data_IF_975781406877
#
_entry.id   IF_975781406877
#
_cell.length_a   1.000
_cell.length_b   1.000
_cell.length_c   1.000
_cell.angle_alpha   90.00
_cell.angle_beta   90.00
_cell.angle_gamma   90.00
#
_symmetry.space_group_name_H-M   'P 1'
#
loop_
_entity.id
_entity.type
_entity.pdbx_description
1 polymer ?
#
# COMPACT_ATOMS: atom_id res chain seq x y z
N UNK A 1 -7.77 8.07 9.00
CA UNK A 1 -8.04 7.08 8.15
C UNK A 1 -7.12 6.22 8.50
N UNK A 2 -7.73 5.14 7.66
CA UNK A 2 -7.50 3.30 7.51
C UNK A 2 -7.74 3.37 5.97
N UNK A 3 -6.24 2.71 5.70
CA UNK A 3 -5.90 2.58 4.08
C UNK A 3 -5.54 0.53 3.99
N UNK A 4 -6.53 -0.19 3.06
CA UNK A 4 -5.90 -1.03 3.20
C UNK A 4 -5.65 -1.77 1.21
N UNK A 5 -4.63 -2.01 1.05
CA UNK A 5 -4.57 -3.21 0.06
C UNK A 5 -3.89 -4.16 -0.18
N UNK A 6 -4.11 -5.16 -1.17
CA UNK A 6 -3.35 -6.06 -1.59
C UNK A 6 -2.44 -5.94 -3.09
N UNK A 7 -1.53 -6.21 -3.46
CA UNK A 7 -0.64 -6.23 -4.34
C UNK A 7 -0.25 -4.68 -4.96
N UNK A 8 -0.69 -4.93 -6.19
CA UNK A 8 -0.37 -3.76 -6.82
C UNK A 8 -1.22 -2.64 -6.25
N UNK A 9 -2.36 -2.96 -5.74
CA UNK A 9 -3.59 -1.70 -4.80
C UNK A 9 -2.82 -1.69 -3.00
N UNK A 10 -1.84 -2.90 -3.30
CA UNK A 10 -0.93 -2.11 -1.70
C UNK A 10 -0.06 -1.07 -2.12
N UNK A 11 0.40 -1.33 -3.76
CA UNK A 11 1.46 -0.83 -3.79
C UNK A 11 0.38 1.37 -4.42
N UNK A 12 -0.98 1.11 -4.33
CA UNK A 12 -1.50 2.26 -4.91
C UNK A 12 -2.08 2.79 -3.58
N UNK A 13 -2.17 1.97 -2.37
CA UNK A 13 -2.64 3.00 -1.00
C UNK A 13 -1.16 3.37 -0.12
N UNK A 14 0.06 2.94 -0.42
CA UNK A 14 1.25 3.44 -0.46
C UNK A 14 1.36 4.82 -0.93
N UNK A 15 0.81 4.82 -2.04
CA UNK A 15 1.22 6.12 -3.00
C UNK A 15 0.10 7.06 -2.65
N UNK A 16 -1.04 6.68 -2.45
CA UNK A 16 -2.36 7.73 -1.98
C UNK A 16 -2.05 8.02 -0.62
N UNK A 17 -1.38 7.31 0.04
CA UNK A 17 -1.00 7.84 1.86
C UNK A 17 -0.14 9.03 1.56
N UNK A 18 1.45 8.77 0.84
CA UNK A 18 2.13 9.75 0.39
C UNK A 18 1.11 10.97 0.10
N UNK A 19 0.55 10.78 -1.27
CA UNK A 19 0.00 12.36 -1.64
C UNK A 19 -0.96 12.84 -0.53
N UNK A 20 -2.13 12.37 0.41
CA UNK A 20 -2.50 12.92 1.54
C UNK A 20 -2.07 13.84 2.47
N UNK A 21 -0.88 13.46 2.47
CA UNK A 21 0.42 14.11 3.06
C UNK A 21 1.21 15.28 2.77
N UNK A 22 1.17 15.48 1.18
CA UNK A 22 2.24 16.24 0.18
C UNK A 22 1.50 17.27 0.24
N UNK A 23 -0.25 16.94 -0.92
CA UNK A 23 -1.05 17.68 -0.97
C UNK A 23 -2.08 17.53 -0.37
N UNK A 24 -2.89 16.39 -0.02
CA UNK A 24 -4.13 16.97 0.87
C UNK A 24 -5.54 16.23 -0.26
N UNK A 25 -6.80 16.27 0.60
CA UNK A 25 -7.96 15.86 -0.38
C UNK A 25 -8.61 17.14 -0.43
N UNK A 26 -9.15 17.41 -1.58
CA UNK A 26 -10.40 18.27 -1.75
C UNK A 26 -11.54 17.71 -2.11
N UNK A 27 -12.92 18.09 -1.58
CA UNK A 27 -13.54 17.09 -1.52
C UNK A 27 -15.07 17.56 -2.74
N UNK A 28 -14.53 18.72 -3.70
CA UNK A 28 -15.23 19.29 -4.45
C UNK A 28 -14.04 19.15 -5.96
N UNK A 29 -13.51 18.17 -5.66
CA UNK A 29 -12.19 18.65 -6.97
C UNK A 29 -12.81 17.65 -8.00
N UNK A 30 -12.98 17.98 -9.68
CA UNK A 30 -13.19 17.53 -10.41
C UNK A 30 -12.47 16.41 -10.72
N UNK A 31 -13.27 15.37 -11.35
CA UNK A 31 -12.15 14.47 -12.16
C UNK A 31 -10.78 14.36 -12.56
N UNK A 32 -11.59 15.31 -13.73
CA UNK A 32 -11.03 15.88 -14.75
C UNK A 32 -9.47 16.81 -14.15
N UNK A 33 -9.47 17.77 -12.95
CA UNK A 33 -8.62 18.45 -11.88
C UNK A 33 -7.88 17.50 -11.21
N UNK A 34 -8.68 16.38 -10.71
CA UNK A 34 -7.78 15.36 -10.08
C UNK A 34 -6.76 14.85 -10.58
N UNK A 35 -7.37 14.41 -12.24
CA UNK A 35 -6.13 13.51 -12.95
C UNK A 35 -4.96 14.27 -12.89
N UNK A 36 -4.80 15.97 -13.34
CA UNK A 36 -4.19 16.23 -13.98
C UNK A 36 -3.34 17.24 -12.65
N UNK A 37 -3.97 17.58 -11.52
CA UNK A 37 -2.96 17.12 -10.22
C UNK A 37 -2.26 16.49 -9.79
N UNK A 38 -2.80 14.87 -9.72
CA UNK A 38 -2.50 14.38 -9.53
C UNK A 38 -0.94 13.23 -10.52
N UNK A 39 -1.17 13.55 -11.53
CA UNK A 39 -0.66 13.67 -12.84
C UNK A 39 1.18 14.28 -12.40
N UNK A 40 0.65 15.87 -12.48
CA UNK A 40 1.38 17.08 -12.21
C UNK A 40 2.59 16.93 -10.71
N UNK A 41 1.71 16.34 -9.67
CA UNK A 41 2.15 15.86 -8.88
C UNK A 41 3.57 14.76 -8.58
N UNK A 42 3.20 13.59 -9.53
CA UNK A 42 4.10 12.30 -9.99
C UNK A 42 4.98 12.79 -10.75
N UNK A 43 5.06 13.73 -11.55
CA UNK A 43 6.35 14.29 -12.64
C UNK A 43 7.00 15.20 -11.39
N UNK A 44 6.73 15.77 -10.61
CA UNK A 44 7.43 16.54 -9.78
C UNK A 44 8.05 15.41 -8.82
N UNK A 45 7.51 14.67 -7.72
CA UNK A 45 7.69 13.77 -6.99
C UNK A 45 9.11 13.04 -7.63
N UNK A 46 9.05 12.62 -9.09
CA UNK A 46 10.15 11.87 -9.77
C UNK A 46 11.22 12.51 -10.36
N UNK A 47 11.12 13.73 -10.24
CA UNK A 47 12.42 14.91 -10.74
C UNK A 47 12.79 15.80 -9.06
N UNK A 48 11.72 15.07 -8.02
CA UNK A 48 12.56 15.52 -6.65
C UNK A 48 12.36 17.44 -6.20
N UNK A 49 11.11 17.54 -7.04
CA UNK A 49 10.93 19.07 -7.10
C UNK A 49 9.81 19.09 -6.11
N UNK A 50 9.66 20.35 -5.33
CA UNK A 50 8.62 20.77 -4.30
C UNK A 50 7.15 20.20 -4.90
N UNK A 51 6.64 19.29 -4.26
CA UNK A 51 5.42 18.96 -4.39
C UNK A 51 4.14 19.93 -3.30
N UNK A 52 4.21 20.34 -2.50
CA UNK A 52 3.82 20.97 -1.72
C UNK A 52 3.17 21.71 -2.26
N UNK A 53 3.15 22.41 -3.46
CA UNK A 53 2.27 23.67 -4.41
C UNK A 53 1.57 23.62 -5.79
N UNK A 54 1.86 22.25 -5.81
CA UNK A 54 1.09 21.23 -7.52
C UNK A 54 -0.37 21.75 -7.44
N UNK A 55 -0.87 22.24 -6.56
CA UNK A 55 -2.29 22.71 -6.32
C UNK A 55 -2.45 24.08 -7.53
N UNK A 56 -1.52 24.78 -7.44
CA UNK A 56 -1.05 26.34 -8.22
C UNK A 56 -1.50 25.66 -9.49
N UNK A 57 -0.67 24.53 -10.22
CA UNK A 57 -0.75 24.08 -11.43
C UNK A 57 -2.11 23.78 -11.86
N UNK A 58 -3.13 23.49 -11.34
CA UNK A 58 -4.65 23.60 -11.56
C UNK A 58 -5.20 24.48 -11.15
N UNK A 59 -5.05 25.86 -10.85
CA UNK A 59 -5.55 27.19 -10.21
C UNK A 59 -6.34 26.72 -9.17
N UNK A 60 -5.82 26.28 -8.16
CA UNK A 60 -6.26 26.17 -6.90
C UNK A 60 -5.92 26.31 -5.74
N UNK A 61 -6.69 26.57 -4.47
CA UNK A 61 -5.68 27.10 -3.34
C UNK A 61 -5.63 25.91 -2.56
N UNK A 62 -4.33 26.49 -1.92
CA UNK A 62 -3.93 25.33 -0.53
C UNK A 62 -4.98 25.73 0.08
N UNK A 63 -5.64 26.31 0.75
CA UNK A 63 -6.87 26.10 1.81
C UNK A 63 -7.59 25.18 1.90
N UNK A 64 -8.14 25.18 0.41
CA UNK A 64 -9.14 23.98 -0.01
C UNK A 64 -8.97 22.47 0.48
N UNK A 65 -7.28 22.16 0.31
CA UNK A 65 -6.80 20.72 0.36
C UNK A 65 -6.47 20.72 2.10
N UNK A 66 -7.18 19.76 2.26
CA UNK A 66 -7.09 19.28 3.76
C UNK A 66 -5.95 17.98 3.49
N UNK A 67 -4.64 18.37 4.30
CA UNK A 67 -3.65 16.93 4.50
C UNK A 67 -4.15 16.13 5.52
N UNK A 68 -3.70 14.68 5.20
CA UNK A 68 -4.40 13.74 6.25
C UNK A 68 -2.92 12.50 6.36
N UNK A 69 -2.66 12.64 7.37
CA UNK A 69 -1.57 11.42 7.84
C UNK A 69 -3.05 10.29 8.01
N UNK A 70 -1.98 9.37 7.16
CA UNK A 70 -3.16 7.86 7.12
C UNK A 70 -2.31 7.15 8.63
N UNK A 71 -3.57 7.37 9.74
CA UNK A 71 -3.61 6.58 10.67
C UNK A 71 -2.79 4.87 10.99
N UNK A 72 -3.95 4.02 10.08
CA UNK A 72 -3.31 2.97 9.60
C UNK A 72 -3.16 2.20 8.31
N UNK A 73 -2.05 1.78 8.11
CA UNK A 73 -1.89 1.43 6.59
C UNK A 73 -1.82 -0.10 6.56
N UNK A 74 -2.57 -0.74 6.10
CA UNK A 74 -2.70 -2.30 6.19
C UNK A 74 -2.15 -2.73 4.55
N UNK A 75 -1.13 -3.74 4.61
CA UNK A 75 -0.47 -4.06 3.06
C UNK A 75 -0.21 -5.59 3.00
N UNK A 76 -0.91 -5.99 2.48
CA UNK A 76 -0.73 -7.45 1.66
C UNK A 76 -0.01 -7.55 0.48
N UNK A 77 1.37 -8.53 0.42
CA UNK A 77 2.17 -8.54 -0.14
C UNK A 77 2.48 -7.76 -1.53
N UNK A 78 2.47 -6.58 -1.37
CA UNK A 78 2.96 -5.40 -1.83
C UNK A 78 3.78 -5.76 -2.76
N UNK A 79 3.30 -5.05 -4.17
CA UNK A 79 3.89 -5.47 -5.39
C UNK A 79 4.37 -4.33 -6.05
N UNK A 80 5.98 -4.04 -6.56
CA UNK A 80 5.42 -2.73 -7.74
C UNK A 80 4.38 -2.61 -9.02
N UNK A 81 3.59 -1.40 -9.31
CA UNK A 81 3.06 -1.33 -10.31
C UNK A 81 4.34 -1.57 -11.22
N UNK A 82 4.79 -2.49 -11.82
CA UNK A 82 5.21 -2.63 -13.22
C UNK A 82 4.49 -2.42 -14.61
N UNK A 83 5.35 -1.70 -15.58
CA UNK A 83 4.10 -1.38 -16.70
C UNK A 83 4.12 -2.56 -17.50
N UNK A 84 2.99 -3.32 -17.39
CA UNK A 84 3.55 -4.70 -18.22
C UNK A 84 4.05 -4.83 -19.74
N UNK A 85 5.17 -3.84 -20.09
CA UNK A 85 5.95 -4.26 -21.38
C UNK A 85 7.43 -4.19 -21.49
N UNK A 86 8.35 -5.17 -20.60
CA UNK A 86 9.54 -4.73 -20.93
C UNK A 86 10.55 -6.24 -21.16
N UNK A 87 11.39 -6.30 -22.04
CA UNK A 87 12.52 -7.40 -22.32
C UNK A 87 13.03 -7.69 -20.74
N UNK A 88 13.06 -9.55 -20.62
CA UNK A 88 13.83 -10.49 -19.67
C UNK A 88 15.08 -9.74 -19.11
N UNK A 89 15.88 -8.66 -19.15
CA UNK A 89 17.30 -8.84 -19.59
C UNK A 89 18.15 -7.45 -18.69
N UNK A 90 17.04 -6.49 -18.57
CA UNK A 90 17.72 -5.24 -18.08
C UNK A 90 18.08 -5.46 -16.36
N UNK A 91 19.24 -5.06 -15.74
CA UNK A 91 19.75 -4.24 -14.53
C UNK A 91 19.04 -3.42 -13.96
N UNK A 92 19.12 -3.06 -12.48
CA UNK A 92 19.28 -2.44 -11.35
C UNK A 92 18.59 -0.99 -11.42
N UNK A 93 18.30 -0.58 -12.32
CA UNK A 93 17.23 0.57 -12.80
C UNK A 93 16.04 0.37 -11.86
N UNK A 94 15.18 -0.65 -11.25
CA UNK A 94 13.97 -0.59 -10.66
C UNK A 94 13.80 -0.43 -9.46
N UNK A 95 14.92 -0.20 -8.31
CA UNK A 95 15.32 0.00 -7.34
C UNK A 95 15.19 1.62 -6.92
N UNK A 96 14.52 2.50 -8.05
CA UNK A 96 14.61 4.07 -8.40
C UNK A 96 12.93 4.06 -7.95
N UNK A 97 12.31 3.42 -8.86
CA UNK A 97 10.62 3.42 -8.96
C UNK A 97 9.95 2.69 -7.11
N UNK A 98 10.99 2.35 -6.48
CA UNK A 98 10.34 1.93 -5.47
C UNK A 98 11.13 2.81 -4.13
N UNK A 99 12.20 3.10 -3.91
CA UNK A 99 12.72 4.59 -2.82
C UNK A 99 12.14 5.52 -3.05
N UNK A 100 10.99 5.76 -4.11
CA UNK A 100 10.04 6.92 -3.72
C UNK A 100 8.79 6.81 -3.01
N UNK A 101 8.74 5.33 -2.95
CA UNK A 101 7.67 5.13 -2.08
C UNK A 101 8.16 4.56 -0.46
N UNK A 102 9.34 3.77 -0.38
CA UNK A 102 9.58 3.77 0.89
C UNK A 102 10.04 4.47 1.83
N UNK A 103 10.89 6.16 1.86
CA UNK A 103 10.82 6.82 2.48
C UNK A 103 10.20 8.02 2.65
N UNK A 104 8.78 7.44 1.96
CA UNK A 104 7.55 8.98 1.92
C UNK A 104 6.40 8.41 2.82
N UNK A 105 6.64 6.76 2.31
CA UNK A 105 5.64 5.94 3.14
C UNK A 105 5.38 5.77 4.61
N UNK A 106 6.84 5.71 5.18
CA UNK A 106 7.01 5.83 6.54
C UNK A 106 6.73 7.01 6.99
N UNK A 107 6.58 8.10 6.84
CA UNK A 107 6.42 9.52 7.16
C UNK A 107 4.67 9.82 6.86
N UNK A 108 4.08 8.87 5.91
CA UNK A 108 3.00 9.33 5.31
C UNK A 108 1.98 8.86 6.35
N UNK A 109 2.17 7.41 7.12
CA UNK A 109 1.64 7.01 8.14
C UNK A 109 1.64 7.12 9.58
N UNK A 110 1.18 6.86 10.64
CA UNK A 110 1.36 6.58 12.11
C UNK A 110 1.71 5.19 12.58
N UNK A 111 0.76 3.91 11.49
CA UNK A 111 1.19 2.46 11.84
C UNK A 111 0.77 2.01 10.18
N UNK A 112 1.78 1.01 10.14
CA UNK A 112 2.24 0.25 8.79
C UNK A 112 2.38 -0.95 9.31
N UNK A 113 1.02 -1.56 8.67
CA UNK A 113 1.33 -3.54 8.77
C UNK A 113 1.31 -3.87 7.44
N UNK A 114 2.46 -4.79 7.42
CA UNK A 114 2.48 -5.87 6.29
C UNK A 114 2.37 -7.07 6.42
N UNK A 115 1.51 -7.41 5.91
CA UNK A 115 1.75 -9.35 5.39
C UNK A 115 2.42 -9.50 4.26
N UNK A 116 3.79 -10.29 4.29
CA UNK A 116 4.41 -11.06 3.24
C UNK A 116 4.59 -12.23 2.90
N UNK A 117 4.48 -12.72 1.61
CA UNK A 117 4.55 -14.43 1.21
C UNK A 117 5.99 -14.95 1.39
N UNK A 118 6.21 -15.79 1.79
CA UNK A 118 7.28 -16.26 2.25
C UNK A 118 8.31 -16.79 0.93
N UNK A 119 7.11 -18.00 0.28
CA UNK A 119 7.01 -18.30 -1.14
C UNK A 119 7.01 -17.87 -2.05
N UNK A 120 6.66 -16.95 -2.60
CA UNK A 120 6.54 -16.20 -3.75
C UNK A 120 7.75 -16.25 -4.23
N UNK A 121 7.96 -16.82 -5.79
CA UNK A 121 9.20 -17.38 -6.44
C UNK A 121 9.14 -16.56 -7.68
N UNK A 122 7.65 -15.99 -8.22
CA UNK A 122 7.63 -15.25 -9.85
C UNK A 122 8.46 -13.82 -9.44
N UNK A 123 9.48 -13.48 -10.40
CA UNK A 123 10.44 -12.49 -9.90
C UNK A 123 9.39 -10.97 -10.45
N UNK A 124 7.88 -10.92 -10.91
CA UNK A 124 7.30 -9.83 -11.07
C UNK A 124 6.35 -9.41 -9.53
N UNK A 125 6.65 -10.54 -9.27
CA UNK A 125 5.50 -10.50 -7.78
C UNK A 125 6.48 -10.51 -6.56
N UNK A 126 7.84 -10.16 -6.89
CA UNK A 126 8.89 -9.75 -5.65
C UNK A 126 7.62 -8.70 -4.33
N UNK A 127 7.88 -9.00 -3.31
CA UNK A 127 7.34 -8.05 -2.53
C UNK A 127 8.21 -7.04 -1.95
N UNK A 128 7.66 -5.74 -2.06
CA UNK A 128 8.20 -4.37 -1.64
C UNK A 128 8.24 -4.41 -0.16
N UNK A 129 9.34 -4.98 0.36
CA UNK A 129 10.04 -5.06 1.96
C UNK A 129 10.14 -3.63 1.96
N UNK A 130 9.58 -2.99 3.38
CA UNK A 130 10.18 -1.79 3.57
C UNK A 130 10.95 -2.05 4.93
N UNK A 131 12.18 -1.05 5.09
CA UNK A 131 13.41 -1.23 6.04
C UNK A 131 13.22 0.24 6.99
N UNK A 132 12.97 -0.36 8.19
CA UNK A 132 13.11 0.75 9.57
C UNK A 132 14.26 1.78 8.44
N UNK A 133 13.64 2.92 9.24
CA UNK A 133 14.75 4.07 9.16
C UNK A 133 14.42 4.89 10.23
N UNK A 134 14.81 6.14 10.35
CA UNK A 134 15.00 7.12 11.58
C UNK A 134 13.34 7.69 11.40
N UNK A 135 12.34 7.01 11.67
CA UNK A 135 11.11 7.33 11.55
C UNK A 135 10.31 7.48 12.53
N UNK A 136 9.38 7.83 13.00
CA UNK A 136 8.49 7.85 14.21
C UNK A 136 7.49 6.48 14.06
N UNK A 137 7.49 5.82 12.88
CA UNK A 137 6.42 4.91 12.65
C UNK A 137 6.18 3.31 13.63
N UNK A 138 5.53 3.16 13.49
CA UNK A 138 5.25 1.86 14.01
C UNK A 138 4.98 1.09 12.70
N UNK A 139 6.11 0.06 12.42
CA UNK A 139 6.14 -0.40 11.29
C UNK A 139 6.05 -2.32 12.30
N UNK A 140 5.39 -2.89 11.29
CA UNK A 140 5.35 -4.23 11.73
C UNK A 140 5.10 -5.03 10.33
N UNK A 141 6.05 -5.92 10.30
CA UNK A 141 5.88 -6.56 8.78
C UNK A 141 5.83 -8.90 9.63
N UNK A 142 5.53 -9.00 8.98
CA UNK A 142 5.06 -10.37 9.20
C UNK A 142 4.83 -11.40 7.80
N UNK A 143 6.06 -12.36 7.55
CA UNK A 143 5.92 -13.16 6.96
C UNK A 143 5.11 -14.49 6.77
N UNK A 144 3.93 -14.48 6.02
CA UNK A 144 3.46 -15.90 5.93
C UNK A 144 3.87 -17.04 4.84
N UNK A 145 3.66 -17.93 5.30
CA UNK A 145 3.53 -19.49 4.31
C UNK A 145 2.46 -18.97 2.89
N UNK A 146 3.23 -19.79 1.85
CA UNK A 146 2.53 -19.59 0.21
C UNK A 146 3.18 -18.53 -0.24
N UNK A 147 2.58 -18.58 -1.42
CA UNK A 147 2.26 -17.43 -2.43
C UNK A 147 1.94 -16.34 -2.04
N UNK A 148 1.74 -15.60 -3.26
CA UNK A 148 1.20 -13.94 -3.41
C UNK A 148 -0.35 -14.05 -3.01
N UNK A 149 -1.10 -15.31 -3.63
CA UNK A 149 -2.49 -15.17 -3.46
C UNK A 149 -2.84 -16.00 -1.98
N UNK A 150 -1.68 -16.71 -1.36
CA UNK A 150 -1.69 -17.47 0.04
C UNK A 150 -2.33 -15.80 1.00
N UNK A 151 -1.29 -15.18 0.83
CA UNK A 151 -1.72 -13.55 1.57
C UNK A 151 -2.44 -12.85 1.37
N UNK A 152 -2.90 -12.49 -0.12
CA UNK A 152 -3.86 -11.57 -0.62
C UNK A 152 -5.40 -11.80 -0.07
N UNK A 153 -5.37 -13.11 -0.84
CA UNK A 153 -6.89 -14.57 -1.05
C UNK A 153 -6.76 -14.01 -2.26
N UNK A 154 -7.61 -15.51 -3.08
CA UNK A 154 -8.00 -15.34 -4.58
C UNK A 154 -9.15 -16.13 -4.81
N UNK A 155 -10.15 -15.71 -4.75
CA UNK A 155 -11.96 -16.73 -5.06
C UNK A 155 -11.16 -17.62 -5.56
N UNK A 156 -10.36 -17.86 -6.53
CA UNK A 156 -10.19 -18.98 -7.74
C UNK A 156 -9.43 -19.87 -6.75
N UNK A 157 -8.43 -19.63 -5.68
CA UNK A 157 -7.63 -20.42 -4.41
C UNK A 157 -8.38 -21.08 -3.63
N UNK A 158 -9.10 -21.97 -3.71
CA UNK A 158 -9.51 -22.77 -2.83
C UNK A 158 -8.38 -23.35 -1.30
N UNK A 159 -7.52 -22.49 -1.28
CA UNK A 159 -6.54 -22.69 -0.09
C UNK A 159 -6.98 -21.73 0.90
N UNK A 160 -6.72 -22.50 2.01
CA UNK A 160 -7.67 -21.59 3.55
C UNK A 160 -6.05 -20.59 3.78
N UNK A 161 -5.25 -20.48 3.32
CA UNK A 161 -4.00 -19.91 3.77
C UNK A 161 -3.99 -18.42 4.02
N UNK A 162 -4.82 -17.43 3.20
CA UNK A 162 -5.02 -16.41 3.52
C UNK A 162 -5.96 -16.16 4.35
N UNK A 163 -6.11 -16.96 5.73
CA UNK A 163 -6.87 -16.94 6.75
C UNK A 163 -6.32 -16.17 7.62
N UNK A 164 -4.72 -16.81 7.47
CA UNK A 164 -3.69 -16.33 8.78
C UNK A 164 -3.45 -14.91 8.57
N UNK A 165 -3.25 -14.22 7.57
CA UNK A 165 -2.31 -13.18 7.14
C UNK A 165 -4.05 -12.29 7.32
N UNK A 166 -4.92 -12.22 7.12
CA UNK A 166 -6.23 -11.94 7.07
C UNK A 166 -6.61 -11.59 9.01
N UNK A 167 -6.51 -12.86 9.52
CA UNK A 167 -6.67 -12.78 11.05
C UNK A 167 -5.55 -11.87 11.56
N UNK A 168 -4.64 -12.01 11.45
CA UNK A 168 -3.18 -11.23 11.87
C UNK A 168 -3.45 -9.68 11.39
N UNK A 169 -3.98 -9.49 10.14
CA UNK A 169 -4.16 -7.98 9.88
C UNK A 169 -5.18 -7.53 10.60
N UNK A 170 -6.71 -8.07 10.68
CA UNK A 170 -7.68 -8.14 11.76
C UNK A 170 -7.00 -7.22 13.22
N UNK A 171 -6.25 -8.42 13.63
CA UNK A 171 -5.91 -8.04 14.70
C UNK A 171 -5.06 -6.94 15.03
N UNK A 172 -4.20 -6.40 13.81
CA UNK A 172 -3.42 -4.78 14.01
C UNK A 172 -4.13 -4.19 13.98
N UNK A 173 -5.30 -4.16 12.89
CA UNK A 173 -6.19 -2.81 12.84
C UNK A 173 -7.35 -3.10 13.60
N UNK A 174 -7.89 -4.10 14.92
CA UNK A 174 -8.64 -4.05 15.99
C UNK A 174 -8.66 -2.67 16.84
N UNK A 175 -7.62 -1.86 16.82
CA UNK A 175 -7.71 -0.42 17.38
C UNK A 175 -8.80 0.34 16.96
N UNK A 176 -8.78 0.54 15.42
CA UNK A 176 -9.84 1.45 14.48
C UNK A 176 -10.50 0.87 13.82
N UNK A 177 -10.79 -0.21 13.59
CA UNK A 177 -11.45 -0.87 12.74
C UNK A 177 -12.41 -2.20 13.54
N UNK A 178 -13.72 -2.11 13.63
CA UNK A 178 -14.56 -3.17 14.48
C UNK A 178 -14.82 -4.32 13.19
N UNK A 179 -14.46 -5.88 13.55
CA UNK A 179 -14.51 -6.79 12.55
C UNK A 179 -15.89 -7.54 13.21
N UNK A 180 -16.40 -8.22 11.94
CA UNK A 180 -17.93 -8.85 12.35
C UNK A 180 -16.57 -10.26 11.83
N UNK A 181 -16.37 -11.38 13.55
CA UNK A 181 -15.22 -12.24 12.94
C UNK A 181 -16.02 -13.56 12.62
N UNK A 182 -17.29 -13.68 13.24
CA UNK A 182 -17.92 -15.66 13.10
C UNK A 182 -17.61 -16.42 11.77
N UNK A 183 -17.40 -15.58 10.57
CA UNK A 183 -17.65 -16.70 9.90
C UNK A 183 -15.41 -16.98 9.18
N UNK A 184 -14.74 -15.84 9.63
CA UNK A 184 -13.03 -16.55 9.39
C UNK A 184 -12.84 -17.20 10.14
N UNK A 185 -13.38 -17.45 11.38
CA UNK A 185 -13.00 -17.88 12.42
C UNK A 185 -13.07 -19.40 11.81
N UNK A 186 -14.86 -19.92 11.69
CA UNK A 186 -15.12 -21.26 11.42
C UNK A 186 -14.17 -21.77 10.68
N UNK A 187 -13.98 -21.09 9.53
CA UNK A 187 -13.48 -21.17 8.09
C UNK A 187 -12.02 -22.14 8.34
N UNK A 188 -11.02 -21.02 9.33
CA UNK A 188 -9.81 -21.72 10.11
C UNK A 188 -9.63 -22.56 10.82
N UNK A 189 -11.25 -23.11 11.62
CA UNK A 189 -11.08 -24.08 12.40
C UNK A 189 -11.48 -25.23 11.49
N UNK A 190 -11.94 -25.27 10.61
CA UNK A 190 -12.29 -26.39 9.68
C UNK A 190 -11.12 -26.57 8.97
N UNK A 191 -10.69 -25.85 8.63
CA UNK A 191 -8.83 -26.03 7.97
C UNK A 191 -8.07 -26.90 8.95
N UNK A 192 -8.11 -26.25 10.28
CA UNK A 192 -7.19 -26.97 11.04
C UNK A 192 -7.62 -28.67 11.81
N UNK A 193 -8.78 -29.13 11.28
CA UNK A 193 -9.22 -30.44 11.76
C UNK A 193 -8.88 -31.34 10.89
N UNK A 194 -8.89 -30.73 9.51
CA UNK A 194 -8.14 -32.12 8.25
C UNK A 194 -6.55 -32.27 8.02
#
# INVERSE_FOLDING_TARGET
LVVVGFSRGAFTACVFAVFLVEVGLHSELGKDQFHKLFDNWGRKREKGEDTTKVYRDVGLEASRFRRIRTHELGLFDTVAALDGKRPRFLPSAERKKLAFVDKGVLHAAENIFQALALLERRRDFQPCVFRETESDVNLRQCWFAGCHADVGGDKSNNHPLHHFPLLWMMNMLRPSVSFAVTSVFQQVLDYLKR
#
